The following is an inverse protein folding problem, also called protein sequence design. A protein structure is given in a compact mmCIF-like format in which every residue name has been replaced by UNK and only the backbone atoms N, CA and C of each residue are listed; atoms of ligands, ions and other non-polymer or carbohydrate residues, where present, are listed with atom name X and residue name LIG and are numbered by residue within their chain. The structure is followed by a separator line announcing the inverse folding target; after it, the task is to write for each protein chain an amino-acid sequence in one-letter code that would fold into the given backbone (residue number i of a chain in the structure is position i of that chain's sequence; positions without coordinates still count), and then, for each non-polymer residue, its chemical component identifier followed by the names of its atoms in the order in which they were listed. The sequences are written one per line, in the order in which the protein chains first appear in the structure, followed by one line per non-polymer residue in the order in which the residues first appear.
data_IF_675928400835
#
_entry.id   IF_675928400835
#
_cell.length_a   1.000
_cell.length_b   1.000
_cell.length_c   1.000
_cell.angle_alpha   90.00
_cell.angle_beta   90.00
_cell.angle_gamma   90.00
#
_symmetry.space_group_name_H-M   'P 1'
#
loop_
_entity.id
_entity.type
_entity.pdbx_description
1 polymer ?
#
# COMPACT_ATOMS: atom_id res chain seq x y z
N UNK A 1 1.96 7.55 14.55
CA UNK A 1 3.33 7.39 14.11
C UNK A 1 4.79 8.59 14.52
N UNK A 2 4.22 10.33 14.94
CA UNK A 2 5.04 10.34 15.45
C UNK A 2 6.51 9.72 16.35
N UNK A 3 5.41 8.76 17.57
CA UNK A 3 6.19 8.28 18.72
C UNK A 3 6.90 7.34 17.73
N UNK A 4 6.93 6.14 16.75
CA UNK A 4 7.49 5.49 16.22
C UNK A 4 9.20 6.40 15.59
N UNK A 5 8.51 6.78 15.15
CA UNK A 5 10.02 8.15 14.42
C UNK A 5 10.88 8.32 15.36
N UNK A 6 10.44 9.07 16.05
CA UNK A 6 11.55 9.73 17.28
C UNK A 6 12.42 8.13 18.05
N UNK A 7 11.88 7.40 17.90
CA UNK A 7 12.44 5.83 19.22
C UNK A 7 13.22 5.54 18.06
N UNK A 8 13.04 5.64 16.71
CA UNK A 8 13.99 4.85 15.49
C UNK A 8 15.63 6.32 15.36
N UNK A 9 14.44 7.38 15.55
CA UNK A 9 16.06 8.38 15.28
C UNK A 9 16.80 8.21 16.65
N UNK A 10 15.97 8.71 17.52
CA UNK A 10 16.96 8.21 18.79
C UNK A 10 18.12 7.28 18.65
N UNK A 11 18.08 5.87 18.09
CA UNK A 11 18.48 5.06 17.72
C UNK A 11 19.54 5.14 16.41
N UNK A 12 19.68 5.94 15.61
CA UNK A 12 20.01 6.37 14.75
C UNK A 12 19.54 5.61 12.67
N UNK A 13 18.01 5.55 13.53
CA UNK A 13 17.56 4.91 12.19
C UNK A 13 16.69 5.85 11.27
N UNK A 14 16.78 5.59 10.19
CA UNK A 14 15.78 6.47 9.21
C UNK A 14 14.74 5.28 9.10
N UNK A 15 13.34 6.68 9.39
CA UNK A 15 11.98 5.74 8.80
C UNK A 15 11.78 6.56 7.83
N UNK A 16 11.44 5.53 6.92
CA UNK A 16 10.43 5.95 5.44
C UNK A 16 9.09 5.09 5.75
N UNK A 17 8.05 5.93 5.22
CA UNK A 17 6.76 5.58 4.77
C UNK A 17 6.63 5.45 3.33
N UNK A 18 5.97 4.32 3.32
CA UNK A 18 5.88 4.09 1.85
C UNK A 18 4.32 3.16 1.72
N UNK A 19 3.39 3.90 0.39
CA UNK A 19 2.02 3.74 0.68
C UNK A 19 1.98 3.18 -0.23
N UNK A 20 0.77 2.00 -0.46
CA UNK A 20 0.66 1.19 -2.11
C UNK A 20 -0.72 1.78 -2.13
N UNK A 21 -0.53 2.09 -2.85
CA UNK A 21 -1.91 2.83 -3.79
C UNK A 21 -2.22 1.37 -5.08
N UNK A 22 -3.75 1.35 -4.50
CA UNK A 22 -4.19 0.26 -5.25
C UNK A 22 -5.91 0.53 -5.55
N UNK A 23 -6.42 -0.15 -6.69
CA UNK A 23 -7.44 -0.11 -6.91
C UNK A 23 -8.76 -1.25 -6.74
N UNK A 24 -9.62 -1.10 -6.76
CA UNK A 24 -10.46 -2.45 -6.38
C UNK A 24 -10.46 -3.46 -7.55
N UNK A 25 -10.42 -3.28 -8.67
CA UNK A 25 -10.36 -4.42 -9.82
C UNK A 25 -8.48 -5.55 -9.42
N UNK A 26 -7.70 -4.70 -8.96
CA UNK A 26 -6.73 -5.35 -8.46
C UNK A 26 -6.64 -5.88 -7.09
N UNK A 27 -7.12 -5.34 -6.30
CA UNK A 27 -7.75 -5.76 -5.10
C UNK A 27 -8.32 -7.46 -5.03
N UNK A 28 -9.86 -7.09 -5.92
CA UNK A 28 -10.47 -8.13 -5.94
C UNK A 28 -9.69 -9.48 -6.80
N UNK A 29 -9.13 -9.08 -7.76
CA UNK A 29 -8.39 -10.28 -8.43
C UNK A 29 -7.18 -11.05 -7.62
N UNK A 30 -6.32 -10.04 -6.47
CA UNK A 30 -5.52 -10.49 -5.81
C UNK A 30 -6.28 -11.15 -4.61
N UNK A 31 -7.57 -10.99 -4.06
CA UNK A 31 -7.79 -11.88 -2.67
C UNK A 31 -8.34 -13.18 -3.27
N UNK A 32 -8.84 -13.05 -4.79
CA UNK A 32 -9.53 -14.69 -5.17
C UNK A 32 -8.44 -15.38 -5.68
N UNK A 33 -7.35 -14.99 -6.49
CA UNK A 33 -6.10 -15.69 -6.59
C UNK A 33 -5.73 -16.11 -5.47
N UNK A 34 -5.13 -15.55 -4.49
CA UNK A 34 -4.82 -16.17 -3.19
C UNK A 34 -5.58 -17.03 -2.31
N UNK A 35 -6.87 -17.27 -2.28
CA UNK A 35 -7.71 -18.30 -1.91
C UNK A 35 -7.67 -18.33 -0.88
N UNK A 36 -7.53 -17.85 0.45
CA UNK A 36 -7.46 -18.06 1.56
C UNK A 36 -9.04 -17.75 2.27
N UNK A 37 -9.48 -18.73 3.49
CA UNK A 37 -10.72 -18.69 3.63
C UNK A 37 -11.07 -17.72 4.27
N UNK A 38 -10.34 -16.93 4.58
CA UNK A 38 -10.51 -15.61 5.55
C UNK A 38 -11.51 -14.46 4.93
N UNK A 39 -11.22 -14.87 3.61
CA UNK A 39 -11.73 -13.77 2.14
C UNK A 39 -13.21 -14.74 1.98
N UNK A 40 -13.65 -15.77 2.25
CA UNK A 40 -14.69 -16.11 1.74
C UNK A 40 -16.07 -15.07 1.71
N UNK A 41 -16.03 -14.27 2.70
CA UNK A 41 -17.37 -12.98 2.93
C UNK A 41 -17.05 -12.26 1.72
N UNK A 42 -15.97 -11.42 1.55
CA UNK A 42 -15.59 -10.52 1.28
C UNK A 42 -15.78 -10.97 -0.55
N UNK A 43 -15.19 -12.02 -0.73
CA UNK A 43 -15.74 -12.70 -2.12
C UNK A 43 -16.80 -13.09 -2.85
N UNK A 44 -18.03 -13.37 -1.77
CA UNK A 44 -19.59 -13.50 -1.79
C UNK A 44 -20.26 -11.83 -1.77
N UNK A 45 -19.75 -11.14 -0.82
CA UNK A 45 -19.96 -9.66 -0.79
C UNK A 45 -19.08 -8.59 -1.21
N UNK A 46 -18.66 -8.23 -2.42
CA UNK A 46 -17.62 -7.74 -2.93
C UNK A 46 -18.22 -6.11 -3.11
N UNK A 47 -19.31 -6.31 -3.85
CA UNK A 47 -20.20 -4.76 -3.46
C UNK A 47 -20.14 -3.77 -2.05
N UNK A 48 -20.91 -4.89 -1.51
CA UNK A 48 -21.04 -4.36 -0.16
C UNK A 48 -19.44 -4.26 0.77
N UNK A 49 -18.34 -4.86 0.04
CA UNK A 49 -16.89 -4.90 1.40
C UNK A 49 -17.13 -3.38 0.49
N UNK A 50 -16.93 -3.26 -0.98
CA UNK A 50 -15.80 -2.02 -1.62
C UNK A 50 -16.47 -0.72 -1.22
N UNK A 51 -17.83 -1.15 -1.23
CA UNK A 51 -19.03 0.48 -0.59
C UNK A 51 -18.06 1.28 0.81
N UNK A 52 -17.50 0.19 1.56
CA UNK A 52 -16.66 0.43 2.77
C UNK A 52 -15.49 1.02 2.58
N UNK A 53 -14.69 1.06 1.23
CA UNK A 53 -13.37 1.17 1.02
C UNK A 53 -13.46 3.00 0.73
N UNK A 54 -12.29 3.84 0.78
CA UNK A 54 -12.02 4.78 0.79
C UNK A 54 -10.41 4.69 0.07
N UNK A 55 -10.30 4.34 -1.57
CA UNK A 55 -9.72 4.55 -2.49
C UNK A 55 -8.59 5.52 -2.23
N UNK A 56 -9.06 6.94 -1.64
CA UNK A 56 -8.01 8.24 -1.53
C UNK A 56 -7.26 8.44 -0.20
N UNK A 57 -8.11 7.24 0.75
CA UNK A 57 -7.44 7.74 1.88
C UNK A 57 -5.56 7.48 1.91
N UNK A 58 -5.27 8.47 2.52
CA UNK A 58 -3.35 8.61 3.03
C UNK A 58 -2.77 8.41 4.28
N UNK A 59 -1.89 7.76 4.78
CA UNK A 59 -1.42 8.12 5.75
C UNK A 59 -1.22 10.19 5.74
N UNK A 60 -1.52 10.84 6.81
CA UNK A 60 -1.73 12.06 7.22
C UNK A 60 0.04 12.47 7.43
N UNK A 61 0.99 11.72 7.44
CA UNK A 61 2.32 11.61 7.57
C UNK A 61 3.37 12.09 6.20
N UNK A 62 4.42 12.33 5.89
CA UNK A 62 5.52 12.66 4.73
C UNK A 62 5.15 11.04 4.38
N UNK A 63 4.69 10.67 3.59
CA UNK A 63 5.17 9.27 2.48
C UNK A 63 5.42 9.09 1.19
N UNK A 64 6.03 8.15 0.65
CA UNK A 64 6.05 7.73 -0.79
C UNK A 64 5.20 7.13 -1.05
N UNK A 65 4.27 7.11 -2.53
CA UNK A 65 3.79 6.58 -2.83
C UNK A 65 3.76 5.47 -3.78
N UNK A 66 3.57 4.65 -3.97
CA UNK A 66 3.83 3.03 -5.09
C UNK A 66 2.44 2.96 -5.46
N UNK A 67 2.33 2.88 -6.94
CA UNK A 67 1.42 2.40 -7.63
C UNK A 67 1.02 1.11 -8.03
N UNK A 68 0.28 0.29 -7.51
CA UNK A 68 0.18 -1.38 -7.87
C UNK A 68 -1.31 -1.63 -8.49
N UNK A 69 -1.37 -0.69 -8.72
CA UNK A 69 -2.74 -1.03 -9.78
C UNK A 69 -2.77 -1.74 -11.37
N UNK A 70 -3.31 -2.87 -11.74
CA UNK A 70 -2.90 -3.13 -12.80
C UNK A 70 -2.89 -2.27 -14.32
N UNK A 71 -2.46 -2.41 -15.24
CA UNK A 71 -1.87 -1.87 -15.81
C UNK A 71 -0.91 -0.38 -15.66
N UNK A 72 -0.59 -0.37 -14.63
CA UNK A 72 0.49 0.95 -14.03
C UNK A 72 1.92 1.18 -14.87
N UNK A 73 1.94 2.41 -15.25
CA UNK A 73 2.58 2.77 -16.57
C UNK A 73 4.02 2.29 -16.22
N UNK A 74 4.52 2.19 -15.22
CA UNK A 74 6.14 1.93 -14.32
C UNK A 74 5.60 1.09 -14.16
N UNK A 75 6.54 -0.08 -13.50
CA UNK A 75 6.73 -1.46 -12.96
C UNK A 75 7.12 -1.23 -11.35
N UNK A 76 6.28 -2.14 -10.86
CA UNK A 76 6.02 -1.71 -9.30
C UNK A 76 7.27 -1.72 -8.99
N UNK A 77 8.09 -3.04 -9.51
CA UNK A 77 9.95 -2.98 -8.90
C UNK A 77 10.22 -1.43 -9.15
N UNK A 78 10.42 -1.08 -10.14
CA UNK A 78 11.20 0.20 -10.78
C UNK A 78 10.62 1.53 -9.92
N UNK A 79 9.19 1.50 -9.61
CA UNK A 79 8.54 2.53 -8.77
C UNK A 79 9.10 2.19 -7.46
N UNK A 80 9.55 1.13 -6.87
CA UNK A 80 9.84 0.78 -5.75
C UNK A 80 11.80 1.39 -5.74
N UNK A 81 12.42 1.27 -6.71
CA UNK A 81 14.02 1.45 -7.20
C UNK A 81 13.53 3.06 -6.66
N UNK A 82 12.57 3.73 -7.29
CA UNK A 82 13.07 5.10 -7.27
C UNK A 82 12.70 5.53 -6.08
N UNK A 83 11.81 5.47 -5.12
CA UNK A 83 11.32 5.38 -3.73
C UNK A 83 12.66 5.07 -3.02
N UNK A 84 13.50 3.91 -3.25
CA UNK A 84 14.61 3.73 -2.51
C UNK A 84 15.96 4.94 -2.47
N UNK A 85 15.58 5.26 -3.98
CA UNK A 85 16.86 6.51 -4.46
C UNK A 85 16.43 7.46 -4.13
N UNK A 86 15.37 7.93 -3.47
CA UNK A 86 14.68 9.39 -2.71
C UNK A 86 15.31 8.97 -0.74
N UNK A 87 15.02 7.96 -0.64
CA UNK A 87 15.26 7.83 1.36
C UNK A 87 16.81 7.68 1.54
N UNK A 88 17.58 7.07 0.09
CA UNK A 88 19.02 6.72 1.03
C UNK A 88 20.13 7.48 -0.16
N UNK A 89 20.07 8.66 -0.06
CA UNK A 89 21.15 9.36 -0.42
C UNK A 89 22.19 10.06 0.28
#
# INVERSE_FOLDING_TARGET
MRRLINRCVARGVTVAVVWIQCDLDTMHEYISFRSAARDSWKLQNWDTYAAGIDLELRPVVPHLVVDNRLGSAISLTDQVRQVFGTVFQ
#
